data_IF_596322237948
#
_entry.id   IF_596322237948
#
_cell.length_a   1.000
_cell.length_b   1.000
_cell.length_c   1.000
_cell.angle_alpha   90.00
_cell.angle_beta   90.00
_cell.angle_gamma   90.00
#
_symmetry.space_group_name_H-M   'P 1'
#
loop_
_entity.id
_entity.type
_entity.pdbx_description
1 polymer ?
#
# COMPACT_ATOMS: atom_id res chain seq x y z
N UNK A 1 -10.71 12.31 -13.04
CA UNK A 1 -10.02 13.02 -14.18
C UNK A 1 -9.19 12.05 -14.57
N UNK A 2 -8.90 11.43 -15.70
CA UNK A 2 -6.86 10.29 -15.81
C UNK A 2 -6.53 11.47 -16.46
N UNK A 3 -5.39 12.00 -15.97
CA UNK A 3 -3.94 13.14 -16.10
C UNK A 3 -2.56 11.98 -16.82
N UNK A 4 -2.56 12.54 -17.83
CA UNK A 4 -1.22 11.50 -18.30
C UNK A 4 0.05 12.64 -18.53
N UNK A 5 0.96 12.07 -18.42
CA UNK A 5 2.36 12.82 -18.80
C UNK A 5 3.08 11.69 -19.56
N UNK A 6 4.15 12.62 -20.63
CA UNK A 6 5.00 12.04 -21.34
C UNK A 6 5.99 11.25 -20.30
N UNK A 7 7.25 11.09 -20.53
CA UNK A 7 8.49 10.45 -19.59
C UNK A 7 9.26 11.97 -19.40
N UNK A 8 9.11 12.96 -20.11
CA UNK A 8 10.16 14.43 -20.17
C UNK A 8 9.43 15.37 -19.42
N UNK A 9 7.90 15.20 -19.77
CA UNK A 9 7.02 15.89 -18.50
C UNK A 9 6.85 15.89 -17.39
N UNK A 10 6.71 14.20 -16.93
CA UNK A 10 7.33 13.58 -15.42
C UNK A 10 8.55 13.90 -14.67
N UNK A 11 9.80 14.10 -15.59
CA UNK A 11 11.01 13.84 -15.07
C UNK A 11 10.87 15.41 -14.87
N UNK A 12 10.55 16.17 -15.74
CA UNK A 12 10.19 18.09 -15.40
C UNK A 12 9.37 18.53 -14.32
N UNK A 13 8.33 17.23 -14.21
CA UNK A 13 7.11 17.95 -12.69
C UNK A 13 7.85 17.55 -11.83
N UNK A 14 9.10 16.89 -11.62
CA UNK A 14 9.78 16.00 -10.20
C UNK A 14 9.27 14.68 -10.17
N UNK A 15 8.82 14.00 -10.79
CA UNK A 15 8.08 12.75 -10.41
C UNK A 15 9.50 11.89 -11.03
N UNK A 16 10.20 11.25 -10.05
CA UNK A 16 10.70 9.89 -10.16
C UNK A 16 10.45 8.78 -10.47
N UNK A 17 9.67 7.61 -10.08
CA UNK A 17 9.15 6.78 -10.02
C UNK A 17 7.64 6.74 -10.75
N UNK A 18 7.37 5.18 -11.07
CA UNK A 18 6.37 4.88 -11.40
C UNK A 18 6.07 3.33 -11.17
N UNK A 19 4.90 3.08 -11.14
CA UNK A 19 4.30 1.30 -10.99
C UNK A 19 3.28 0.68 -11.77
N UNK A 20 3.11 -0.50 -11.58
CA UNK A 20 1.94 -1.36 -13.24
C UNK A 20 0.36 -1.26 -11.93
N UNK A 21 -0.38 -0.64 -12.83
CA UNK A 21 -1.89 -0.56 -12.62
C UNK A 21 -2.16 -1.86 -12.19
N UNK A 22 -2.86 -2.07 -10.40
CA UNK A 22 -3.71 -3.35 -10.78
C UNK A 22 -3.09 -4.48 -9.78
N UNK A 23 -1.46 -4.53 -9.79
CA UNK A 23 -0.94 -5.53 -8.95
C UNK A 23 -1.23 -4.89 -7.86
N UNK A 24 -1.22 -6.06 -6.62
CA UNK A 24 -1.17 -6.31 -5.25
C UNK A 24 -0.10 -5.53 -4.83
N UNK A 25 1.14 -5.91 -4.95
CA UNK A 25 2.92 -5.71 -4.53
C UNK A 25 3.49 -5.28 -5.63
N UNK A 26 3.81 -3.55 -5.83
CA UNK A 26 4.06 -2.77 -7.36
C UNK A 26 5.43 -2.48 -6.62
N UNK A 27 6.25 -3.42 -7.53
CA UNK A 27 8.09 -3.03 -7.69
C UNK A 27 7.77 -1.68 -7.34
N UNK A 28 8.59 -0.31 -7.21
CA UNK A 28 9.20 0.82 -7.19
C UNK A 28 10.31 0.89 -8.39
N UNK A 29 9.87 1.62 -9.83
CA UNK A 29 11.01 1.52 -10.92
C UNK A 29 10.91 3.36 -11.05
N UNK A 30 12.62 3.36 -11.51
CA UNK A 30 13.03 4.67 -11.51
C UNK A 30 12.04 4.75 -13.01
N UNK A 31 12.07 6.30 -13.29
CA UNK A 31 11.40 6.23 -14.67
C UNK A 31 12.25 6.84 -15.43
N UNK A 32 13.62 7.08 -15.56
CA UNK A 32 14.61 7.12 -15.89
C UNK A 32 15.35 6.12 -17.04
N UNK A 33 15.17 4.46 -15.94
CA UNK A 33 15.96 3.34 -16.24
C UNK A 33 14.76 2.78 -17.15
N UNK A 34 13.11 2.67 -17.53
CA UNK A 34 12.36 2.76 -18.05
C UNK A 34 13.12 2.80 -19.74
N UNK A 35 12.86 1.86 -20.98
CA UNK A 35 13.22 2.01 -22.05
C UNK A 35 11.53 2.36 -22.99
N UNK A 36 11.49 3.14 -23.60
CA UNK A 36 10.25 3.74 -24.63
C UNK A 36 9.22 2.54 -24.95
N UNK A 37 9.83 1.20 -24.96
CA UNK A 37 9.36 0.27 -25.48
C UNK A 37 8.35 -0.51 -24.18
N UNK A 38 8.73 -0.85 -23.27
CA UNK A 38 8.14 -1.06 -22.00
C UNK A 38 6.71 0.35 -21.47
N UNK A 39 7.17 1.65 -22.11
CA UNK A 39 5.92 2.36 -21.50
C UNK A 39 5.01 1.71 -22.48
N UNK A 40 5.00 1.77 -23.60
CA UNK A 40 4.12 1.37 -24.80
C UNK A 40 3.23 0.09 -24.77
N UNK A 41 3.73 -0.93 -24.07
CA UNK A 41 3.39 -2.23 -23.84
C UNK A 41 2.42 -2.15 -22.51
N UNK A 42 3.20 -1.48 -21.46
CA UNK A 42 2.53 -1.60 -19.78
C UNK A 42 2.31 -0.34 -19.30
N UNK A 43 0.91 -0.54 -18.61
CA UNK A 43 -0.11 0.61 -18.46
C UNK A 43 0.70 1.13 -16.35
N UNK A 44 1.56 1.87 -16.73
CA UNK A 44 2.28 2.65 -15.85
C UNK A 44 1.53 3.30 -15.16
N UNK A 45 2.03 4.14 -14.17
CA UNK A 45 1.22 5.11 -13.22
C UNK A 45 2.57 6.04 -12.62
N UNK A 46 2.01 6.73 -12.06
CA UNK A 46 3.62 7.78 -11.60
C UNK A 46 3.10 7.08 -10.04
N UNK A 47 4.32 7.18 -9.27
CA UNK A 47 3.99 7.47 -7.82
C UNK A 47 4.05 8.74 -7.68
N UNK A 48 3.36 8.97 -6.12
CA UNK A 48 3.24 10.21 -5.83
C UNK A 48 4.50 11.29 -5.26
N UNK A 49 5.20 12.40 -5.64
CA UNK A 49 6.47 13.15 -5.02
C UNK A 49 6.16 12.94 -3.89
N UNK A 50 5.24 13.09 -2.60
CA UNK A 50 5.19 13.24 -1.38
C UNK A 50 5.43 11.82 -0.97
N UNK A 51 6.47 11.35 -0.05
CA UNK A 51 5.99 10.71 1.15
C UNK A 51 4.68 10.58 1.75
N UNK A 52 4.68 9.37 1.84
CA UNK A 52 3.71 9.16 3.16
C UNK A 52 3.82 8.08 4.29
N UNK A 53 3.77 8.18 5.47
CA UNK A 53 4.05 7.31 6.45
C UNK A 53 2.65 6.57 6.79
N UNK A 54 2.48 5.38 6.63
CA UNK A 54 1.34 4.98 6.88
C UNK A 54 1.07 4.41 8.43
N UNK A 55 0.58 4.66 9.20
CA UNK A 55 0.42 4.52 10.46
C UNK A 55 -0.70 2.97 10.41
N UNK A 56 -0.40 1.87 11.09
CA UNK A 56 -1.56 1.09 11.47
C UNK A 56 -2.23 1.53 12.28
N UNK A 57 -3.67 1.51 12.32
CA UNK A 57 -4.57 1.31 13.50
C UNK A 57 -4.86 0.27 13.99
N UNK A 58 -4.68 0.34 15.66
CA UNK A 58 -5.24 -0.96 16.65
C UNK A 58 -6.25 -1.96 15.63
N UNK A 59 -7.16 -0.83 16.52
CA UNK A 59 -8.92 -1.39 15.99
C UNK A 59 -9.03 -2.09 14.67
N UNK A 60 -8.47 -1.90 13.54
CA UNK A 60 -8.30 -2.44 12.14
C UNK A 60 -7.25 -3.70 11.90
N UNK A 61 -6.53 -3.64 13.11
CA UNK A 61 -5.01 -4.78 13.24
C UNK A 61 -5.60 -5.99 14.14
N UNK A 62 -6.69 -5.38 15.15
CA UNK A 62 -7.13 -6.31 15.77
C UNK A 62 -8.37 -7.13 15.15
N UNK A 63 -9.44 -6.34 14.63
CA UNK A 63 -10.55 -6.96 13.75
C UNK A 63 -9.87 -7.93 12.56
N UNK A 64 -9.14 -7.85 11.66
CA UNK A 64 -8.49 -8.02 10.98
C UNK A 64 -7.60 -9.96 11.47
N UNK A 65 -7.04 -9.58 12.48
CA UNK A 65 -6.63 -10.51 12.96
C UNK A 65 -7.35 -11.93 13.63
N UNK A 66 -8.57 -11.32 14.23
CA UNK A 66 -9.58 -12.13 14.54
C UNK A 66 -10.46 -12.69 13.32
N UNK A 67 -10.52 -11.88 11.85
CA UNK A 67 -11.41 -11.96 11.27
C UNK A 67 -10.10 -13.50 10.40
N UNK A 68 -9.11 -13.02 9.83
CA UNK A 68 -8.04 -14.04 9.31
C UNK A 68 -8.05 -15.62 10.31
N UNK A 69 -8.54 -15.41 11.50
CA UNK A 69 -8.49 -16.69 12.44
C UNK A 69 -9.96 -17.42 12.32
N UNK A 70 -10.64 -16.32 12.05
CA UNK A 70 -12.51 -17.61 12.18
C UNK A 70 -12.81 -17.10 10.33
N UNK A 71 -11.63 -16.96 9.12
CA UNK A 71 -12.33 -17.08 8.12
C UNK A 71 -11.98 -18.24 7.43
N UNK A 72 -11.29 -19.22 8.41
CA UNK A 72 -11.23 -20.82 7.96
C UNK A 72 -12.00 -21.08 8.45
N UNK A 73 -13.17 -20.82 9.86
CA UNK A 73 -13.39 -22.03 10.25
C UNK A 73 -15.28 -21.44 9.92
N UNK A 74 -15.58 -22.28 8.57
CA UNK A 74 -16.83 -22.69 8.63
C UNK A 74 -18.22 -23.16 9.49
N UNK A 75 -18.19 -22.18 10.62
CA UNK A 75 -19.56 -22.55 11.59
C UNK A 75 -20.32 -20.68 11.94
N UNK A 76 -21.87 -20.89 11.84
CA UNK A 76 -22.09 -19.67 12.16
C UNK A 76 -22.73 -19.83 13.66
N UNK A 77 -21.87 -19.37 13.96
CA UNK A 77 -21.65 -19.13 15.72
C UNK A 77 -21.32 -17.91 16.06
N UNK A 78 -22.01 -17.34 16.72
CA UNK A 78 -21.45 -15.89 17.36
C UNK A 78 -20.52 -16.27 18.47
N UNK A 79 -18.96 -15.24 17.55
CA UNK A 79 -17.79 -15.65 18.48
C UNK A 79 -17.19 -13.83 19.09
N UNK A 80 -18.51 -13.21 19.60
CA UNK A 80 -18.33 -12.07 20.44
C UNK A 80 -17.50 -12.25 21.23
N UNK A 81 -17.66 -13.30 22.03
CA UNK A 81 -16.86 -13.64 23.65
C UNK A 81 -15.74 -13.87 22.96
N UNK A 82 -15.16 -14.43 22.37
CA UNK A 82 -13.81 -15.00 21.84
C UNK A 82 -12.97 -13.86 21.02
N UNK A 83 -13.75 -12.61 20.46
CA UNK A 83 -13.19 -11.24 20.12
C UNK A 83 -12.80 -10.13 21.30
N UNK A 84 -13.55 -10.38 22.26
CA UNK A 84 -13.18 -10.09 23.34
C UNK A 84 -12.25 -10.45 24.61
N UNK A 85 -12.03 -11.95 23.99
CA UNK A 85 -10.92 -12.42 24.83
C UNK A 85 -9.69 -12.17 24.17
N UNK A 86 -9.37 -12.10 22.88
CA UNK A 86 -8.55 -12.19 21.97
C UNK A 86 -8.10 -10.64 22.60
N UNK A 87 -8.68 -9.91 22.49
CA UNK A 87 -8.61 -7.85 23.04
C UNK A 87 -8.06 -7.98 24.02
N UNK A 88 -8.53 -8.65 24.76
CA UNK A 88 -8.03 -8.74 26.73
C UNK A 88 -6.57 -9.80 26.54
N UNK A 89 -6.17 -10.55 26.00
CA UNK A 89 -5.03 -11.52 26.12
C UNK A 89 -3.92 -10.94 25.29
N UNK A 90 -3.86 -10.05 24.45
CA UNK A 90 -2.78 -9.61 23.59
C UNK A 90 -2.44 -8.06 23.96
N UNK A 91 -0.99 -7.63 23.95
CA UNK A 91 -0.70 -6.27 23.98
C UNK A 91 -0.75 -5.53 22.79
N UNK A 92 -2.18 -5.46 22.07
CA UNK A 92 -2.38 -4.72 21.06
C UNK A 92 -1.39 -3.67 20.74
N UNK A 93 -1.35 -2.54 21.86
CA UNK A 93 -1.19 -0.83 21.73
C UNK A 93 0.70 -1.11 21.72
N UNK A 94 1.45 -2.30 22.32
CA UNK A 94 2.88 -2.22 22.43
C UNK A 94 3.09 -3.03 20.75
N UNK A 95 2.78 -4.06 20.21
CA UNK A 95 2.31 -4.52 19.04
C UNK A 95 2.42 -3.26 17.72
N UNK A 96 1.08 -2.33 17.95
CA UNK A 96 1.15 -1.57 17.41
C UNK A 96 2.05 -0.14 17.47
N UNK A 97 2.68 -0.03 18.22
CA UNK A 97 3.71 1.03 18.41
C UNK A 97 4.72 0.35 17.66
N UNK A 98 5.27 -0.69 17.96
CA UNK A 98 6.44 -1.11 17.53
C UNK A 98 6.38 -1.36 15.60
N UNK A 99 5.16 -1.91 14.94
CA UNK A 99 4.61 -1.79 14.02
C UNK A 99 5.09 -0.31 13.54
N UNK A 100 4.43 0.75 13.51
CA UNK A 100 4.22 2.02 13.69
C UNK A 100 5.39 2.53 13.43
N UNK A 101 6.83 2.09 14.33
CA UNK A 101 8.41 2.55 14.52
C UNK A 101 8.54 2.19 13.72
N UNK A 102 8.93 1.13 13.21
CA UNK A 102 9.37 0.48 11.58
C UNK A 102 8.37 1.04 10.21
N UNK A 103 7.29 1.06 10.05
CA UNK A 103 6.74 2.02 9.27
C UNK A 103 7.51 3.13 8.75
N UNK A 104 7.48 4.02 10.45
CA UNK A 104 8.02 5.51 9.96
C UNK A 104 9.30 5.45 9.70
N UNK A 105 10.41 4.32 9.83
CA UNK A 105 12.06 4.46 9.20
C UNK A 105 12.29 4.15 7.62
N UNK A 106 10.77 4.05 7.07
CA UNK A 106 10.72 3.74 5.48
C UNK A 106 10.32 4.28 4.79
N UNK A 107 10.40 5.12 3.46
CA UNK A 107 9.83 5.90 2.89
C UNK A 107 8.54 5.17 1.98
N UNK A 108 7.21 4.81 1.98
CA UNK A 108 6.29 4.90 1.00
C UNK A 108 5.88 5.84 0.12
N UNK A 109 5.37 5.92 -1.22
CA UNK A 109 5.12 6.14 -2.27
C UNK A 109 3.85 5.45 -2.50
N UNK A 110 2.46 6.52 -2.58
CA UNK A 110 1.70 6.19 -3.56
C UNK A 110 1.05 6.15 -4.61
N UNK A 111 0.78 5.13 -5.59
CA UNK A 111 0.58 5.36 -6.67
C UNK A 111 -0.85 6.40 -7.00
N UNK A 112 -0.29 7.25 -7.81
CA UNK A 112 -1.25 8.30 -8.76
C UNK A 112 -2.16 7.90 -9.75
N UNK A 113 -3.38 8.65 -10.52
CA UNK A 113 -4.13 7.93 -11.06
C UNK A 113 -2.97 8.92 -12.65
N UNK A 114 -2.09 9.42 -12.72
CA UNK A 114 -1.09 10.03 -13.85
C UNK A 114 -0.23 8.73 -14.83
N UNK A 115 -1.12 8.79 -15.53
CA UNK A 115 -0.48 7.58 -16.88
C UNK A 115 0.45 8.26 -17.20
N UNK A 116 1.30 7.40 -17.18
CA UNK A 116 3.09 7.77 -17.82
C UNK A 116 3.11 6.94 -19.54
N UNK A 117 3.38 7.84 -20.79
CA UNK A 117 3.08 7.73 -21.46
C UNK A 117 4.36 7.70 -22.40
N UNK A 118 4.68 7.07 -23.46
CA UNK A 118 5.90 7.68 -24.31
C UNK A 118 6.33 9.20 -24.44
#
# INVERSE_FOLDING_TARGET
>A
MEISLTVNQAIKEGFEFCGIEGIGFQGLQYIADLAPEEILTTDYRLFSKETVFPCINKDSLIDRAIDDAYDSLEFDVDTSDIRDSVKEAVDWEAIVEKLNESLSTHTFHSLTNIKLIP
#
